data_IF_297553832643
#
_entry.id   IF_297553832643
#
_cell.length_a   1.000
_cell.length_b   1.000
_cell.length_c   1.000
_cell.angle_alpha   90.00
_cell.angle_beta   90.00
_cell.angle_gamma   90.00
#
_symmetry.space_group_name_H-M   'P 1'
#
loop_
_entity.id
_entity.type
_entity.pdbx_description
1 polymer ?
#
# COMPACT_ATOMS: atom_id res chain seq x y z
N UNK A 1 -4.55 8.59 -18.79
CA UNK A 1 -5.26 9.35 -17.72
C UNK A 1 -4.73 10.64 -17.31
N UNK A 2 -5.63 11.79 -17.39
CA UNK A 2 -5.28 13.10 -16.71
C UNK A 2 -5.72 13.36 -15.33
N UNK A 3 -5.09 12.95 -14.62
CA UNK A 3 -4.91 13.71 -12.74
C UNK A 3 -5.61 14.60 -12.15
N UNK A 4 -6.50 14.57 -11.99
CA UNK A 4 -7.60 16.13 -11.70
C UNK A 4 -6.69 17.21 -10.57
N UNK A 5 -7.17 18.32 -10.87
CA UNK A 5 -6.76 19.57 -10.77
C UNK A 5 -6.12 19.74 -9.25
N UNK A 6 -4.61 20.12 -8.65
CA UNK A 6 -4.74 19.87 -7.20
C UNK A 6 -5.39 21.06 -6.35
N UNK A 7 -5.74 21.83 -6.95
CA UNK A 7 -6.47 23.02 -6.12
C UNK A 7 -7.95 22.34 -6.20
N UNK A 8 -8.49 21.87 -6.94
CA UNK A 8 -10.02 20.84 -6.91
C UNK A 8 -10.45 19.58 -6.35
N UNK A 9 -9.07 18.66 -6.25
CA UNK A 9 -8.85 17.43 -6.04
C UNK A 9 -7.48 17.39 -5.45
N UNK A 10 -7.26 17.56 -4.03
CA UNK A 10 -6.04 17.56 -3.40
C UNK A 10 -5.55 15.89 -3.72
N UNK A 11 -3.82 15.96 -4.00
CA UNK A 11 -3.28 14.18 -4.05
C UNK A 11 -3.86 13.73 -2.22
N UNK A 12 -4.49 12.23 -2.76
CA UNK A 12 -4.75 11.66 -1.87
C UNK A 12 -3.25 11.14 -1.06
N UNK A 13 -3.22 10.46 0.07
CA UNK A 13 -2.02 9.97 1.08
C UNK A 13 -1.53 9.34 0.91
N UNK A 14 -1.75 8.54 -0.34
CA UNK A 14 -1.09 7.62 -1.42
C UNK A 14 -0.20 8.29 -2.53
N UNK A 15 -1.11 9.48 -2.98
CA UNK A 15 -0.31 9.89 -4.18
C UNK A 15 0.91 11.25 -3.99
N UNK A 16 1.10 11.34 -2.53
CA UNK A 16 2.11 12.18 -1.82
C UNK A 16 2.99 11.45 -1.31
N UNK A 17 2.82 9.78 -0.89
CA UNK A 17 3.94 8.89 -0.75
C UNK A 17 4.24 8.40 -1.55
N UNK A 18 3.94 8.62 -2.92
CA UNK A 18 4.28 8.06 -3.79
C UNK A 18 4.77 8.48 -5.19
N UNK A 19 4.30 9.59 -5.16
CA UNK A 19 4.94 10.75 -6.26
C UNK A 19 5.34 12.06 -5.65
N UNK A 20 4.73 12.34 -4.32
CA UNK A 20 5.66 13.32 -3.48
C UNK A 20 4.52 14.35 -3.23
N UNK A 21 4.71 15.39 -2.82
CA UNK A 21 3.46 16.74 -2.56
C UNK A 21 3.30 17.93 -3.47
N UNK A 22 4.31 17.20 -4.94
CA UNK A 22 3.53 18.02 -6.16
C UNK A 22 3.09 16.70 -7.01
N UNK A 23 2.13 16.87 -8.24
CA UNK A 23 1.47 15.88 -8.76
C UNK A 23 2.48 15.47 -10.25
N UNK A 24 3.38 14.79 -9.85
CA UNK A 24 3.73 13.56 -10.62
C UNK A 24 3.41 12.33 -11.27
N UNK A 25 3.51 12.21 -12.54
CA UNK A 25 3.29 10.48 -13.38
C UNK A 25 4.29 10.04 -12.68
N UNK A 26 5.34 10.70 -12.20
CA UNK A 26 6.33 9.63 -12.04
C UNK A 26 6.69 9.62 -10.81
N UNK A 27 7.01 8.04 -10.26
CA UNK A 27 7.23 7.79 -8.62
C UNK A 27 8.82 8.78 -8.58
N UNK A 28 8.41 8.81 -6.65
CA UNK A 28 9.36 10.27 -6.73
C UNK A 28 10.80 9.47 -6.49
N UNK A 29 11.94 9.54 -6.51
CA UNK A 29 12.91 9.04 -6.07
C UNK A 29 13.04 8.43 -4.53
N UNK A 30 12.27 8.87 -3.39
CA UNK A 30 12.01 8.33 -2.75
C UNK A 30 11.16 7.13 -2.60
N UNK A 31 10.15 6.83 -2.95
CA UNK A 31 9.11 6.36 -3.43
C UNK A 31 10.01 4.92 -3.80
N UNK A 32 10.93 5.19 -4.64
CA UNK A 32 11.59 4.17 -5.30
C UNK A 32 12.47 3.43 -4.53
N UNK A 33 13.55 3.83 -3.86
CA UNK A 33 14.18 4.36 -2.71
C UNK A 33 13.26 3.31 -1.67
N UNK A 34 12.32 3.11 -1.52
CA UNK A 34 11.31 2.71 -0.35
C UNK A 34 11.32 1.50 -1.11
N UNK A 35 10.31 1.72 -1.93
CA UNK A 35 9.92 0.24 -2.62
C UNK A 35 11.04 -1.06 -2.98
N UNK A 36 12.08 -0.46 -3.18
CA UNK A 36 13.98 -1.23 -3.31
C UNK A 36 13.96 -2.12 -1.84
N UNK A 37 13.14 -1.44 -0.72
CA UNK A 37 13.55 -2.11 0.46
C UNK A 37 13.02 -3.07 0.75
N UNK A 38 11.63 -3.39 -0.06
CA UNK A 38 10.56 -4.45 0.23
C UNK A 38 10.90 -5.34 -0.68
N UNK A 39 11.20 -6.78 0.03
CA UNK A 39 12.13 -7.91 -0.79
C UNK A 39 10.87 -9.03 -0.54
N UNK A 40 10.51 -9.63 -1.71
CA UNK A 40 9.76 -10.54 -2.04
C UNK A 40 8.05 -9.91 -1.76
N UNK A 41 8.04 -8.86 -1.86
CA UNK A 41 6.69 -8.48 -2.35
C UNK A 41 6.91 -7.11 -3.32
N UNK A 42 5.20 -7.19 -3.95
CA UNK A 42 5.46 -5.68 -5.34
C UNK A 42 4.24 -5.12 -4.46
N UNK A 43 4.99 -3.77 -4.03
CA UNK A 43 3.91 -2.98 -3.66
C UNK A 43 3.45 -2.01 -5.07
N UNK A 44 2.25 -2.68 -5.50
CA UNK A 44 1.43 -2.11 -6.73
C UNK A 44 0.36 -1.24 -5.99
N UNK A 45 0.10 0.04 -6.53
CA UNK A 45 -0.51 1.05 -6.08
C UNK A 45 -1.75 0.55 -7.24
N UNK A 46 -2.85 -0.09 -6.68
CA UNK A 46 -3.42 -0.35 -7.97
C UNK A 46 -4.32 0.97 -7.70
N UNK A 47 -4.20 1.69 -8.71
CA UNK A 47 -5.68 2.60 -9.47
C UNK A 47 -7.25 1.87 -9.02
N UNK A 48 -7.81 2.46 -9.13
CA UNK A 48 -9.34 1.82 -8.81
C UNK A 48 -10.10 0.99 -9.56
N UNK A 49 -9.57 1.20 -11.18
CA UNK A 49 -9.59 0.44 -11.95
C UNK A 49 -8.56 -1.05 -12.58
N UNK A 50 -7.47 -0.46 -11.58
CA UNK A 50 -6.70 -1.81 -12.02
C UNK A 50 -6.60 -2.94 -10.63
N UNK A 51 -7.52 -2.92 -10.17
CA UNK A 51 -8.22 -4.29 -9.18
C UNK A 51 -8.85 -5.48 -9.80
N UNK A 52 -8.25 -6.12 -9.32
CA UNK A 52 -8.80 -7.75 -9.75
C UNK A 52 -10.38 -7.97 -8.97
N UNK A 53 -11.21 -8.18 -10.11
CA UNK A 53 -12.68 -8.14 -9.32
C UNK A 53 -13.15 -9.21 -7.90
N UNK A 54 -12.38 -10.10 -7.53
CA UNK A 54 -12.09 -10.36 -6.26
C UNK A 54 -11.68 -9.83 -5.33
N UNK A 55 -10.58 -8.65 -5.32
CA UNK A 55 -9.90 -7.82 -4.64
C UNK A 55 -11.12 -6.50 -3.96
N UNK A 56 -11.80 -6.02 -5.63
CA UNK A 56 -12.93 -5.46 -5.04
C UNK A 56 -13.99 -5.94 -4.14
N UNK A 57 -14.18 -7.27 -4.90
CA UNK A 57 -15.80 -7.76 -3.82
C UNK A 57 -15.15 -7.99 -2.21
N UNK A 58 -14.02 -8.72 -2.20
CA UNK A 58 -13.48 -8.27 -0.86
C UNK A 58 -13.39 -7.39 0.00
N UNK A 59 -12.78 -6.12 -0.90
CA UNK A 59 -12.62 -4.33 0.08
C UNK A 59 -14.08 -4.15 0.35
N UNK A 60 -15.53 -4.34 -0.68
CA UNK A 60 -16.34 -4.14 0.05
C UNK A 60 -17.45 -4.99 0.84
N UNK A 61 -17.59 -5.98 0.73
CA UNK A 61 -17.31 -6.89 2.23
C UNK A 61 -16.86 -6.55 3.05
N UNK A 62 -15.63 -6.02 3.57
CA UNK A 62 -14.93 -5.54 4.66
C UNK A 62 -14.85 -4.52 4.64
N UNK A 63 -15.47 -3.46 4.09
CA UNK A 63 -15.70 -1.92 4.15
C UNK A 63 -14.21 -1.51 4.28
N UNK A 64 -13.18 -2.00 3.22
CA UNK A 64 -11.54 -1.40 2.92
C UNK A 64 -11.87 -0.24 2.68
N UNK A 65 -11.57 1.13 3.06
CA UNK A 65 -11.42 2.16 2.35
C UNK A 65 -10.09 2.28 1.86
N UNK A 66 -10.03 3.39 1.04
CA UNK A 66 -8.94 3.34 -0.07
C UNK A 66 -8.02 5.18 0.31
N UNK A 67 -7.10 4.56 0.56
CA UNK A 67 -5.67 4.67 -0.05
C UNK A 67 -5.72 3.18 0.99
N UNK A 68 -5.01 2.15 0.74
CA UNK A 68 -4.81 0.72 1.55
C UNK A 68 -3.80 -0.09 0.96
N UNK A 69 -2.51 -0.36 2.05
CA UNK A 69 -2.12 -1.99 1.70
C UNK A 69 -2.35 -2.93 1.72
N UNK A 70 -2.92 -3.52 0.70
CA UNK A 70 -3.30 -5.24 0.78
C UNK A 70 -2.37 -6.23 0.27
N UNK A 71 -2.30 -6.97 0.90
CA UNK A 71 -1.32 -8.61 0.84
C UNK A 71 -2.14 -9.63 0.43
N UNK A 72 -1.81 -9.92 -1.44
CA UNK A 72 -2.68 -11.32 -1.11
C UNK A 72 -1.90 -12.52 -0.52
N UNK A 73 -2.51 -13.26 -0.08
CA UNK A 73 -2.14 -14.38 0.43
C UNK A 73 -2.03 -15.49 -0.76
N UNK A 74 -0.79 -15.80 -1.03
CA UNK A 74 -0.42 -17.01 -2.34
C UNK A 74 -0.87 -18.52 -1.78
N UNK A 75 -1.09 -19.15 -3.04
CA UNK A 75 -2.28 -20.05 -2.81
C UNK A 75 -0.68 -21.13 -2.27
N UNK A 76 -1.17 -21.52 -0.87
CA UNK A 76 -0.17 -22.36 0.06
C UNK A 76 -0.24 -21.48 1.13
N UNK A 77 -0.26 -20.31 1.08
CA UNK A 77 -0.42 -19.26 2.56
C UNK A 77 -2.27 -18.97 2.64
N UNK A 78 -2.86 -20.15 3.55
CA UNK A 78 -4.01 -19.77 4.03
C UNK A 78 -3.80 -18.49 5.09
N UNK A 79 -4.07 -17.47 4.08
CA UNK A 79 -4.03 -16.19 4.97
C UNK A 79 -4.40 -16.04 6.54
N UNK A 80 -3.77 -15.10 7.26
CA UNK A 80 -4.13 -15.39 9.03
C UNK A 80 -5.58 -14.85 8.25
N UNK A 81 -6.39 -16.58 9.67
CA UNK A 81 -7.86 -16.98 9.52
C UNK A 81 -8.34 -17.09 8.01
N UNK A 82 -7.96 -17.89 7.72
CA UNK A 82 -8.35 -18.43 6.27
C UNK A 82 -8.86 -17.31 4.87
N UNK A 83 -8.39 -15.97 5.13
CA UNK A 83 -8.97 -15.01 4.14
C UNK A 83 -7.88 -14.98 3.10
N UNK A 84 -8.16 -14.72 2.03
CA UNK A 84 -7.26 -14.44 0.59
C UNK A 84 -6.51 -13.15 0.58
N UNK A 85 -6.94 -11.97 1.05
CA UNK A 85 -6.42 -10.95 1.36
C UNK A 85 -6.44 -10.27 3.02
N UNK A 86 -5.35 -9.66 3.06
CA UNK A 86 -5.26 -8.94 4.22
C UNK A 86 -4.97 -7.48 4.27
N UNK A 87 -5.30 -6.54 5.32
CA UNK A 87 -4.75 -5.06 5.34
C UNK A 87 -3.56 -5.15 5.76
N UNK A 88 -2.48 -4.66 5.48
CA UNK A 88 -1.16 -4.37 6.61
C UNK A 88 -1.58 -2.68 7.00
N UNK A 89 -2.12 -2.07 5.98
CA UNK A 89 -2.15 -0.40 6.07
C UNK A 89 -3.03 0.40 5.84
N UNK A 90 -3.96 0.94 6.89
CA UNK A 90 -5.62 1.15 6.21
C UNK A 90 -4.98 2.76 5.55
N UNK A 91 -6.53 3.46 5.50
CA UNK A 91 -5.99 4.84 4.90
C UNK A 91 -5.93 6.00 6.29
N UNK A 92 -5.89 5.47 7.35
CA UNK A 92 -5.79 6.54 8.28
C UNK A 92 -3.83 5.96 8.54
N UNK A 93 -3.50 4.87 9.08
CA UNK A 93 -1.81 4.46 8.62
C UNK A 93 -1.44 5.13 7.87
N UNK A 94 -1.95 5.21 6.37
CA UNK A 94 -1.57 5.77 4.96
C UNK A 94 -1.16 7.31 5.45
N UNK A 95 -2.19 7.71 5.74
CA UNK A 95 -2.55 9.26 5.95
C UNK A 95 -1.30 9.70 7.34
N UNK A 96 -0.69 9.10 7.83
CA UNK A 96 -0.19 9.56 9.10
C UNK A 96 1.51 9.58 8.40
N UNK A 97 1.72 8.48 7.49
CA UNK A 97 3.24 8.47 7.02
C UNK A 97 3.29 8.89 5.74
N UNK A 98 2.20 9.46 5.47
CA UNK A 98 2.39 10.09 3.54
C UNK A 98 3.30 10.71 3.67
N UNK A 99 4.41 11.58 4.49
CA UNK A 99 5.82 12.58 3.71
C UNK A 99 6.85 11.60 4.95
N UNK A 100 6.39 10.49 5.47
CA UNK A 100 7.89 10.08 6.25
C UNK A 100 7.63 8.26 5.84
N UNK A 101 8.89 8.09 4.69
CA UNK A 101 9.33 6.83 4.13
C UNK A 101 9.55 5.60 5.25
N UNK A 102 10.27 6.76 6.41
CA UNK A 102 10.80 5.59 7.10
C UNK A 102 9.92 5.05 7.86
N UNK A 103 9.06 5.75 9.05
CA UNK A 103 7.98 4.96 9.63
C UNK A 103 6.92 4.58 8.68
N UNK A 104 6.94 4.75 7.30
CA UNK A 104 6.27 3.70 6.32
C UNK A 104 6.79 2.32 6.49
N UNK A 105 7.76 1.89 5.99
CA UNK A 105 8.61 0.89 5.84
C UNK A 105 8.77 0.20 7.66
N UNK A 106 9.01 1.12 9.01
CA UNK A 106 8.71 0.85 9.79
C UNK A 106 7.24 -0.05 10.45
N UNK A 107 5.95 0.55 9.94
CA UNK A 107 4.84 0.01 10.16
C UNK A 107 4.62 -1.03 9.73
N UNK A 108 4.64 -0.57 8.02
CA UNK A 108 5.23 -2.12 7.08
C UNK A 108 5.62 -3.16 7.63
N UNK A 109 6.59 -3.24 8.18
CA UNK A 109 7.40 -4.16 8.87
C UNK A 109 6.80 -4.86 9.78
N UNK A 110 6.12 -4.38 10.54
CA UNK A 110 5.46 -4.27 12.15
C UNK A 110 4.47 -5.24 11.84
N UNK A 111 3.19 -4.82 10.87
CA UNK A 111 2.08 -5.30 10.52
C UNK A 111 2.19 -6.80 9.75
N UNK A 112 3.78 -6.63 8.60
CA UNK A 112 4.12 -8.26 8.19
C UNK A 112 4.30 -9.22 9.21
N UNK A 113 5.13 -8.82 10.08
CA UNK A 113 5.78 -9.66 11.29
C UNK A 113 4.49 -9.96 12.07
N UNK A 114 3.48 -9.07 12.52
CA UNK A 114 2.51 -9.17 13.43
C UNK A 114 1.10 -10.71 13.07
N UNK A 115 1.55 -10.41 11.29
CA UNK A 115 1.13 -11.19 10.43
C UNK A 115 1.34 -12.16 9.88
N UNK A 116 2.39 -12.49 10.78
CA UNK A 116 3.21 -13.96 10.36
C UNK A 116 3.86 -14.36 9.09
N UNK A 117 3.64 -13.00 8.33
CA UNK A 117 4.46 -12.80 6.70
C UNK A 117 6.10 -13.38 6.96
N UNK A 118 6.52 -14.46 6.96
CA UNK A 118 7.66 -14.45 7.04
C UNK A 118 8.61 -14.44 5.93
N UNK A 119 7.71 -14.46 5.09
CA UNK A 119 7.84 -14.61 3.12
C UNK A 119 8.31 -13.26 2.69
N UNK A 120 7.64 -12.16 3.27
CA UNK A 120 7.93 -10.47 2.98
C UNK A 120 8.78 -10.20 3.70
N UNK A 121 9.75 -9.27 3.30
CA UNK A 121 11.17 -8.43 4.62
C UNK A 121 10.76 -7.36 3.91
N UNK A 122 11.29 -6.47 4.96
CA UNK A 122 11.59 -4.81 4.62
C UNK A 122 12.27 -4.65 5.05
N UNK A 123 13.75 -4.03 4.67
CA UNK A 123 15.10 -3.33 4.99
C UNK A 123 15.15 -2.37 5.88
N UNK A 124 14.42 -2.34 7.02
CA UNK A 124 14.15 -1.26 7.89
C UNK A 124 16.01 -1.02 8.30
N UNK A 125 16.69 0.08 7.62
CA UNK A 125 18.24 0.50 8.06
C UNK A 125 17.83 1.20 9.71
#
# INVERSE_FOLDING_TARGET
MRCPDPATNPACAACELTHGPSLSLNESAEWKATKSKIINANIVQVHLDERSNSLIQWMKQHGVGTPAVIIEAASGMIGVNGEPFKILLGPEDISRVRTDHEEFLRMLQARITAAGLQNVKVDVA
#
